data_IF_546097502373
#
_entry.id   IF_546097502373
#
_cell.length_a   1.000
_cell.length_b   1.000
_cell.length_c   1.000
_cell.angle_alpha   90.00
_cell.angle_beta   90.00
_cell.angle_gamma   90.00
#
_symmetry.space_group_name_H-M   'P 1'
#
loop_
_entity.id
_entity.type
_entity.pdbx_description
1 polymer ?
#
# COMPACT_ATOMS: atom_id res chain seq x y z
N UNK A 1 -1.34 -15.76 -9.91
CA UNK A 1 -1.56 -14.68 -9.77
C UNK A 1 -1.07 -13.50 -9.01
N UNK A 2 -0.75 -13.89 -8.41
CA UNK A 2 -0.08 -12.83 -7.02
C UNK A 2 1.36 -13.09 -7.32
N UNK A 3 1.89 -14.35 -7.37
CA UNK A 3 3.54 -14.69 -7.84
C UNK A 3 3.88 -13.67 -9.06
N UNK A 4 2.88 -13.25 -9.68
CA UNK A 4 3.29 -12.96 -11.39
C UNK A 4 3.65 -11.09 -10.79
N UNK A 5 2.79 -11.02 -9.44
CA UNK A 5 2.92 -9.60 -9.25
C UNK A 5 4.06 -8.81 -8.16
N UNK A 6 4.82 -10.06 -7.64
CA UNK A 6 5.95 -9.94 -6.37
C UNK A 6 7.26 -10.17 -7.30
N UNK A 7 7.11 -10.97 -8.24
CA UNK A 7 7.62 -10.91 -10.15
C UNK A 7 8.14 -9.53 -10.63
N UNK A 8 6.91 -9.15 -10.69
CA UNK A 8 6.98 -7.48 -10.92
C UNK A 8 7.40 -6.44 -10.09
N UNK A 9 7.68 -6.52 -8.95
CA UNK A 9 7.83 -5.63 -7.65
C UNK A 9 9.23 -5.56 -7.77
N UNK A 10 9.78 -6.98 -7.50
CA UNK A 10 11.00 -6.94 -7.31
C UNK A 10 12.03 -6.08 -7.89
N UNK A 11 12.14 -6.16 -9.38
CA UNK A 11 13.02 -5.14 -9.87
C UNK A 11 13.13 -3.50 -9.42
N UNK A 12 12.09 -3.23 -9.23
CA UNK A 12 11.48 -1.95 -8.71
C UNK A 12 12.53 -1.37 -7.76
N UNK A 13 13.13 -2.20 -7.09
CA UNK A 13 13.66 -2.16 -5.34
C UNK A 13 13.32 -1.18 -4.57
N UNK A 14 12.49 0.06 -4.69
CA UNK A 14 11.90 1.04 -3.74
C UNK A 14 10.87 1.38 -4.44
N UNK A 15 9.33 1.42 -3.74
CA UNK A 15 8.39 2.23 -4.32
C UNK A 15 7.85 3.02 -3.58
N UNK A 16 6.85 3.94 -3.91
CA UNK A 16 5.69 4.78 -3.18
C UNK A 16 4.38 4.05 -3.83
N UNK A 17 3.55 3.69 -2.96
CA UNK A 17 2.41 2.83 -3.10
C UNK A 17 1.27 4.23 -2.89
N UNK A 18 0.38 4.15 -4.03
CA UNK A 18 -0.91 4.80 -3.86
C UNK A 18 -1.48 4.10 -2.69
N UNK A 19 -2.43 4.71 -1.83
CA UNK A 19 -3.10 3.80 -0.99
C UNK A 19 -4.04 4.36 -0.58
N UNK A 20 -5.25 3.70 -0.63
CA UNK A 20 -6.81 4.62 -0.45
C UNK A 20 -7.05 3.72 0.93
N UNK A 21 -6.91 2.81 1.23
CA UNK A 21 -7.31 1.49 2.62
C UNK A 21 -8.52 0.68 1.67
N UNK A 22 -8.70 0.90 0.53
CA UNK A 22 -9.53 0.02 -0.32
C UNK A 22 -8.97 -1.10 -0.57
N UNK A 23 -9.73 -2.44 -1.08
CA UNK A 23 -8.85 -3.85 -1.64
C UNK A 23 -7.94 -4.08 -2.52
N UNK A 24 -8.23 -3.26 -3.55
CA UNK A 24 -7.05 -3.21 -4.42
C UNK A 24 -5.69 -2.40 -3.80
N UNK A 25 -6.08 -1.49 -3.37
CA UNK A 25 -4.56 -0.91 -3.08
C UNK A 25 -4.05 -1.48 -1.70
N UNK A 26 -4.24 -1.97 -0.62
CA UNK A 26 -4.32 -2.91 0.11
C UNK A 26 -3.33 -4.24 -0.75
N UNK A 27 -4.14 -4.83 -1.44
CA UNK A 27 -3.33 -5.96 -1.93
C UNK A 27 -1.85 -5.57 -2.74
N UNK A 28 -1.69 -4.50 -3.49
CA UNK A 28 -0.85 -3.96 -3.96
C UNK A 28 0.66 -3.58 -3.05
N UNK A 29 -0.09 -3.02 -1.64
CA UNK A 29 0.61 -2.50 -0.54
C UNK A 29 1.45 -3.71 0.08
N UNK A 30 0.57 -4.83 0.40
CA UNK A 30 0.99 -6.04 0.97
C UNK A 30 1.55 -6.39 0.07
N UNK A 31 1.50 -6.85 -1.28
CA UNK A 31 2.48 -7.50 -2.43
C UNK A 31 4.11 -6.57 -2.29
N UNK A 32 3.73 -5.06 -2.08
CA UNK A 32 5.23 -4.96 -2.14
C UNK A 32 6.23 -4.70 -1.30
N UNK A 33 5.54 -4.89 0.13
CA UNK A 33 6.36 -5.60 1.54
C UNK A 33 6.74 -6.67 1.53
N UNK A 34 5.81 -7.37 1.00
CA UNK A 34 5.96 -9.31 0.71
C UNK A 34 7.52 -9.04 0.03
N UNK A 35 7.09 -8.73 -0.97
CA UNK A 35 8.29 -8.65 -2.33
C UNK A 35 9.75 -7.88 -1.70
N UNK A 36 9.46 -6.49 -1.32
CA UNK A 36 10.88 -5.81 -1.54
C UNK A 36 11.44 -5.10 0.19
N UNK A 37 10.38 -5.38 1.22
CA UNK A 37 10.34 -5.18 2.85
C UNK A 37 10.43 -3.84 2.79
N UNK A 38 9.62 -3.32 4.19
CA UNK A 38 9.13 -2.71 4.88
C UNK A 38 9.92 -0.98 4.85
N UNK A 39 11.43 -1.11 4.41
CA UNK A 39 12.94 -0.03 4.67
C UNK A 39 12.04 0.19 2.96
N UNK A 40 11.94 -0.43 1.80
CA UNK A 40 11.88 -0.16 0.70
C UNK A 40 10.47 0.18 0.40
N UNK A 41 9.64 0.54 1.08
CA UNK A 41 8.20 0.50 0.80
C UNK A 41 7.19 1.75 1.46
N UNK A 42 6.79 3.06 0.56
CA UNK A 42 6.31 3.69 1.06
C UNK A 42 4.60 4.04 0.84
N UNK A 43 3.72 3.72 1.87
CA UNK A 43 2.11 3.82 1.46
C UNK A 43 2.13 5.57 1.21
N UNK A 44 1.19 5.79 0.08
CA UNK A 44 0.64 7.42 0.47
C UNK A 44 -0.89 7.30 0.38
N UNK A 45 -1.28 7.88 1.33
CA UNK A 45 -3.06 8.44 1.26
C UNK A 45 -2.92 9.75 0.95
N UNK A 46 -3.51 10.09 -0.29
CA UNK A 46 -3.99 11.19 -0.99
C UNK A 46 -5.14 11.91 -0.16
N UNK A 47 -4.64 13.06 0.99
CA UNK A 47 -5.92 13.36 1.97
C UNK A 47 -6.32 15.06 1.18
N UNK A 48 -7.57 15.21 1.11
CA UNK A 48 -8.52 16.58 0.46
C UNK A 48 -10.14 16.56 1.34
N UNK A 49 -10.40 18.09 1.30
CA UNK A 49 -11.24 18.65 1.88
C UNK A 49 -12.63 16.97 1.80
N UNK A 50 -12.47 16.75 0.63
CA UNK A 50 -14.10 15.40 0.32
C UNK A 50 -13.22 13.97 1.16
N UNK A 51 -12.01 13.60 1.69
CA UNK A 51 -12.74 12.87 2.38
C UNK A 51 -12.54 12.24 3.24
N UNK A 52 -13.79 11.86 4.15
CA UNK A 52 -14.17 11.28 5.11
C UNK A 52 -12.84 11.46 6.36
N UNK A 53 -13.07 11.92 7.59
CA UNK A 53 -11.81 11.36 8.42
C UNK A 53 -12.04 10.24 8.84
N UNK A 54 -13.24 9.54 8.76
CA UNK A 54 -13.07 7.89 9.53
C UNK A 54 -12.61 7.33 8.49
N UNK A 55 -12.98 7.40 7.36
CA UNK A 55 -12.05 6.29 6.05
C UNK A 55 -10.42 6.74 6.09
N UNK A 56 -10.01 7.93 6.60
CA UNK A 56 -8.43 8.54 6.20
C UNK A 56 -8.34 7.77 7.67
N UNK A 57 -9.02 7.38 8.61
CA UNK A 57 -8.30 7.30 10.00
C UNK A 57 -8.37 5.18 10.14
N UNK A 58 -9.20 4.95 9.14
CA UNK A 58 -9.52 3.31 8.91
C UNK A 58 -8.35 2.72 8.26
N UNK A 59 -8.16 4.02 7.00
CA UNK A 59 -6.68 3.29 6.22
C UNK A 59 -5.61 3.54 6.69
N UNK A 60 -5.50 4.21 7.80
CA UNK A 60 -3.96 4.65 8.52
C UNK A 60 -3.96 3.61 9.41
N UNK A 61 -5.06 3.04 10.28
CA UNK A 61 -5.11 1.85 11.04
C UNK A 61 -4.68 0.59 10.50
N UNK A 62 -5.52 0.32 9.11
CA UNK A 62 -5.12 -0.59 8.20
C UNK A 62 -3.54 -0.95 7.88
N UNK A 63 -3.20 0.02 6.97
CA UNK A 63 -2.10 0.00 6.95
C UNK A 63 -0.72 -0.11 8.07
N UNK A 64 -1.09 -0.32 9.42
CA UNK A 64 -0.56 -0.24 10.50
C UNK A 64 -0.32 -1.97 11.08
N UNK A 65 -1.10 -2.66 10.25
CA UNK A 65 -1.14 -3.96 10.00
C UNK A 65 -1.03 -4.51 9.55
N UNK A 66 -0.50 -3.98 8.07
CA UNK A 66 0.05 -5.13 6.99
C UNK A 66 2.14 -5.38 7.18
#
# INVERSE_FOLDING_TARGET
MISKLLTHLLPLGRVAVAYSGGVDSTLVLKAALDALGSENVVALLAVSPSLPQSEKDEAVALAGQL
#
